data_IF_525623973738
#
_entry.id   IF_525623973738
#
_cell.length_a   1.000
_cell.length_b   1.000
_cell.length_c   1.000
_cell.angle_alpha   90.00
_cell.angle_beta   90.00
_cell.angle_gamma   90.00
#
_symmetry.space_group_name_H-M   'P 1'
#
loop_
_entity.id
_entity.type
_entity.pdbx_description
1 polymer ?
#
# COMPACT_ATOMS: atom_id res chain seq x y z
N UNK A 1 -57.51 53.23 9.57
CA UNK A 1 -57.37 52.33 8.31
C UNK A 1 -55.72 52.45 7.88
N UNK A 2 -54.97 51.18 8.55
CA UNK A 2 -53.96 51.24 8.61
C UNK A 2 -53.57 49.88 7.09
N UNK A 3 -52.96 50.24 6.10
CA UNK A 3 -52.23 49.82 5.32
C UNK A 3 -51.81 48.41 5.18
N UNK A 4 -51.22 47.67 5.31
CA UNK A 4 -50.18 46.40 5.69
C UNK A 4 -49.44 46.11 4.66
N UNK A 5 -48.17 46.46 4.46
CA UNK A 5 -47.50 46.20 3.28
C UNK A 5 -47.22 44.91 3.48
N UNK A 6 -46.93 44.13 2.82
CA UNK A 6 -46.90 42.91 2.25
C UNK A 6 -45.47 43.17 1.60
N UNK A 7 -44.40 42.46 2.56
CA UNK A 7 -42.80 42.68 1.35
C UNK A 7 -42.89 41.28 1.80
N UNK A 8 -42.70 40.74 -0.11
CA UNK A 8 -42.59 39.45 -0.91
C UNK A 8 -40.75 39.04 -0.85
N UNK A 9 -40.50 38.34 0.19
CA UNK A 9 -39.05 37.50 0.18
C UNK A 9 -38.74 36.70 -0.87
N UNK A 10 -38.68 37.32 -1.78
CA UNK A 10 -37.38 36.46 -2.94
C UNK A 10 -36.61 35.28 -2.08
N UNK A 11 -36.61 34.25 -1.81
CA UNK A 11 -36.26 33.16 -1.75
C UNK A 11 -35.12 33.02 -3.04
N UNK A 12 -33.55 33.28 -2.96
CA UNK A 12 -32.74 33.33 -4.03
C UNK A 12 -31.86 31.81 -3.62
N UNK A 13 -32.70 30.47 -4.29
CA UNK A 13 -32.12 29.02 -4.20
C UNK A 13 -30.92 29.28 -5.07
N UNK A 14 -29.73 28.96 -4.46
CA UNK A 14 -28.12 29.05 -5.12
C UNK A 14 -28.32 27.94 -4.99
N UNK A 15 -28.68 26.84 -6.66
CA UNK A 15 -28.29 25.98 -6.61
C UNK A 15 -26.54 25.67 -6.76
N UNK A 16 -26.43 25.05 -5.56
CA UNK A 16 -24.73 24.64 -5.37
C UNK A 16 -24.60 23.85 -6.62
N UNK A 17 -24.26 23.23 -7.24
CA UNK A 17 -23.98 22.72 -8.48
C UNK A 17 -22.89 21.93 -7.89
N UNK A 18 -23.45 20.23 -7.31
CA UNK A 18 -22.14 19.03 -6.67
C UNK A 18 -21.32 19.43 -8.08
N UNK A 19 -20.32 19.84 -8.54
CA UNK A 19 -19.13 19.58 -9.18
C UNK A 19 -18.46 18.33 -8.49
N UNK A 20 -19.08 16.97 -9.62
CA UNK A 20 -18.11 15.52 -9.14
C UNK A 20 -16.97 16.49 -9.42
N UNK A 21 -15.73 16.49 -8.31
CA UNK A 21 -14.23 16.38 -7.86
C UNK A 21 -13.70 14.74 -8.98
N UNK A 22 -13.69 14.54 -9.83
CA UNK A 22 -13.02 13.58 -11.03
C UNK A 22 -11.56 13.67 -9.38
N UNK A 23 -11.73 12.57 -8.49
CA UNK A 23 -10.71 12.47 -7.65
C UNK A 23 -9.45 11.47 -8.64
N UNK A 24 -9.14 12.48 -9.04
CA UNK A 24 -7.23 11.98 -10.08
C UNK A 24 -7.31 10.62 -9.03
N UNK A 25 -6.89 9.82 -10.01
CA UNK A 25 -6.61 8.52 -8.99
C UNK A 25 -5.00 8.53 -8.43
N UNK A 26 -5.04 8.18 -7.14
CA UNK A 26 -3.75 9.06 -6.47
C UNK A 26 -2.97 7.55 -7.07
N UNK A 27 -2.23 7.97 -7.80
CA UNK A 27 -0.79 6.60 -8.02
C UNK A 27 -0.13 6.62 -6.95
N UNK A 28 -0.05 4.87 -6.56
CA UNK A 28 0.67 4.83 -5.21
C UNK A 28 2.12 5.12 -5.65
N UNK A 29 3.05 5.73 -4.50
CA UNK A 29 3.77 6.35 -4.41
C UNK A 29 5.40 5.68 -3.50
N UNK A 30 6.43 5.16 -4.46
CA UNK A 30 7.03 4.82 -3.37
C UNK A 30 7.40 5.92 -2.18
N UNK A 31 8.04 5.29 -0.80
CA UNK A 31 8.33 6.20 0.21
C UNK A 31 9.73 6.19 0.22
N UNK A 32 10.81 6.02 -0.73
CA UNK A 32 11.72 6.60 -1.09
C UNK A 32 11.99 7.68 -1.68
N UNK A 33 11.75 8.05 -2.87
CA UNK A 33 11.47 8.76 -3.35
C UNK A 33 10.66 9.79 -4.56
N UNK A 34 9.51 9.41 -3.77
CA UNK A 34 8.07 9.91 -4.57
C UNK A 34 7.64 9.42 -5.46
N UNK A 35 8.68 8.26 -6.53
CA UNK A 35 8.49 7.84 -8.18
C UNK A 35 6.76 6.96 -7.68
N UNK A 36 6.33 6.67 -8.46
CA UNK A 36 5.35 5.85 -8.66
C UNK A 36 5.58 4.42 -8.59
N UNK A 37 4.72 3.38 -7.15
CA UNK A 37 5.09 2.05 -7.25
C UNK A 37 4.46 1.40 -8.12
N UNK A 38 5.11 0.29 -8.96
CA UNK A 38 5.01 -0.17 -10.05
C UNK A 38 5.59 -1.96 -9.41
N UNK A 39 4.45 -2.75 -9.40
CA UNK A 39 5.28 -4.60 -9.30
C UNK A 39 5.53 -4.56 -10.76
N UNK A 40 6.65 -3.87 -11.22
CA UNK A 40 7.73 -3.99 -12.86
C UNK A 40 8.60 -5.37 -12.31
N UNK A 41 8.63 -6.24 -12.74
CA UNK A 41 9.61 -7.42 -12.73
C UNK A 41 11.34 -6.52 -13.01
N UNK A 42 12.10 -6.75 -11.71
CA UNK A 42 13.07 -6.26 -11.55
C UNK A 42 13.65 -6.97 -12.56
N UNK A 43 14.61 -6.28 -13.43
CA UNK A 43 15.70 -7.37 -14.63
C UNK A 43 16.83 -7.74 -13.70
N UNK A 44 16.46 -8.96 -14.39
CA UNK A 44 17.16 -10.30 -13.62
C UNK A 44 16.62 -11.32 -12.69
N UNK A 45 15.47 -11.32 -12.57
CA UNK A 45 14.57 -11.93 -11.31
C UNK A 45 13.69 -12.59 -12.03
N UNK A 46 14.53 -13.88 -12.42
CA UNK A 46 13.80 -15.15 -13.01
C UNK A 46 12.25 -14.82 -14.34
N UNK A 47 12.20 -15.71 -15.00
CA UNK A 47 11.05 -16.34 -16.11
C UNK A 47 9.93 -16.24 -15.35
N UNK A 48 9.21 -14.85 -14.35
CA UNK A 48 8.21 -14.78 -14.84
C UNK A 48 6.96 -14.35 -15.68
N UNK A 49 7.01 -15.72 -16.49
CA UNK A 49 5.98 -15.65 -17.30
C UNK A 49 4.77 -15.29 -16.82
N UNK A 50 4.88 -14.60 -16.31
CA UNK A 50 3.00 -14.00 -15.77
C UNK A 50 2.18 -13.99 -17.40
N UNK A 51 1.65 -14.79 -18.26
CA UNK A 51 0.82 -14.91 -18.87
C UNK A 51 0.40 -14.03 -19.67
N UNK A 52 0.10 -13.16 -18.24
CA UNK A 52 -1.30 -12.41 -18.23
C UNK A 52 -0.71 -11.02 -17.10
N UNK A 53 -1.08 -10.06 -17.60
CA UNK A 53 -0.57 -9.00 -16.50
C UNK A 53 -1.55 -8.86 -15.73
N UNK A 54 -2.37 -9.92 -15.05
CA UNK A 54 -3.41 -9.93 -14.20
C UNK A 54 -2.84 -9.84 -12.98
N UNK A 55 -3.04 -8.81 -12.30
CA UNK A 55 -2.41 -8.09 -10.61
C UNK A 55 -3.81 -9.61 -10.20
N UNK A 56 -3.01 -9.91 -8.78
CA UNK A 56 -3.82 -10.68 -7.86
C UNK A 56 -4.73 -9.54 -7.31
N UNK A 57 -5.46 -10.40 -6.36
CA UNK A 57 -6.09 -9.18 -5.73
C UNK A 57 -5.42 -8.56 -4.41
N UNK A 58 -4.29 -9.03 -3.93
CA UNK A 58 -3.27 -8.34 -2.94
C UNK A 58 -2.33 -7.22 -3.46
N UNK A 59 -2.05 -7.78 -5.01
CA UNK A 59 -1.50 -6.72 -5.88
C UNK A 59 -2.33 -5.63 -6.00
N UNK A 60 -3.50 -5.48 -6.04
CA UNK A 60 -4.71 -4.38 -6.54
C UNK A 60 -4.64 -3.38 -5.07
N UNK A 61 -5.04 -4.29 -4.05
CA UNK A 61 -5.29 -3.75 -2.73
C UNK A 61 -4.16 -3.47 -2.33
N UNK A 62 -3.00 -3.81 -2.36
CA UNK A 62 -1.63 -3.07 -1.87
C UNK A 62 -1.70 -1.57 -2.99
N UNK A 63 -2.10 -1.94 -4.26
CA UNK A 63 -1.43 -0.79 -4.64
C UNK A 63 -2.58 0.70 -4.21
N UNK A 64 -3.87 0.94 -4.12
CA UNK A 64 -4.57 1.42 -3.87
C UNK A 64 -4.72 1.99 -2.24
N UNK A 65 -4.13 0.98 -1.27
CA UNK A 65 -4.29 1.20 -0.06
C UNK A 65 -2.79 1.56 0.82
N UNK A 66 -2.11 0.37 0.19
CA UNK A 66 -0.58 0.14 0.99
C UNK A 66 -0.86 -0.93 1.56
N UNK A 67 -2.07 -1.61 2.20
CA UNK A 67 -2.34 -2.44 3.11
C UNK A 67 -2.23 -3.71 2.58
N UNK A 68 -1.21 -4.85 3.55
CA UNK A 68 -1.11 -6.18 3.10
C UNK A 68 -2.62 -6.85 3.68
N UNK A 69 -3.23 -7.12 2.55
CA UNK A 69 -4.50 -8.18 3.15
C UNK A 69 -4.50 -9.58 3.44
N UNK A 70 -3.47 -9.81 4.01
CA UNK A 70 -2.88 -11.42 4.43
C UNK A 70 -2.77 -10.60 6.01
N UNK A 71 -2.16 -9.69 6.35
CA UNK A 71 -1.79 -9.08 7.93
C UNK A 71 -3.59 -10.09 8.40
N UNK A 72 -2.94 -10.83 9.70
CA UNK A 72 -3.96 -11.67 10.53
C UNK A 72 -4.40 -12.86 9.93
N UNK A 73 -4.34 -12.97 8.66
CA UNK A 73 -5.11 -14.45 8.22
C UNK A 73 -3.37 -15.52 8.46
N UNK A 74 -3.91 -16.93 9.56
CA UNK A 74 -3.18 -17.58 9.90
C UNK A 74 -2.68 -18.45 8.95
N UNK A 75 -3.20 -18.62 8.05
CA UNK A 75 -3.13 -19.60 7.21
C UNK A 75 -1.85 -19.05 6.05
N UNK A 76 -2.09 -17.71 5.65
CA UNK A 76 -1.43 -16.89 4.92
C UNK A 76 -0.26 -16.68 5.98
N UNK A 77 0.38 -16.04 6.93
CA UNK A 77 0.92 -16.64 7.99
C UNK A 77 1.60 -17.96 7.87
N UNK A 78 0.92 -18.92 8.24
CA UNK A 78 1.65 -19.90 8.33
C UNK A 78 2.75 -20.67 6.46
N UNK A 79 1.57 -20.05 5.88
CA UNK A 79 2.48 -20.31 4.30
C UNK A 79 3.97 -19.79 3.98
N UNK A 80 3.55 -18.07 4.57
CA UNK A 80 4.82 -16.91 4.42
C UNK A 80 5.95 -17.37 5.52
N UNK A 81 5.95 -18.02 6.49
CA UNK A 81 6.93 -18.42 7.43
C UNK A 81 7.51 -19.86 6.32
N UNK A 82 6.76 -20.81 5.76
CA UNK A 82 7.17 -21.58 5.24
C UNK A 82 8.15 -21.02 3.50
N UNK A 83 7.33 -20.40 3.47
CA UNK A 83 8.36 -19.56 2.15
C UNK A 83 9.63 -18.69 2.65
N UNK A 84 9.08 -17.87 3.95
CA UNK A 84 10.86 -17.65 4.71
C UNK A 84 11.96 -18.21 4.71
N UNK A 85 11.31 -19.52 4.91
CA UNK A 85 12.55 -20.53 5.10
C UNK A 85 13.08 -21.06 3.89
N UNK A 86 12.07 -21.18 2.59
CA UNK A 86 12.62 -21.65 1.09
C UNK A 86 13.68 -21.30 0.68
N UNK A 87 13.21 -19.81 0.56
CA UNK A 87 13.68 -18.72 -0.03
C UNK A 87 15.38 -18.36 0.64
N UNK A 88 15.71 -18.99 1.46
CA UNK A 88 16.70 -18.70 2.26
C UNK A 88 17.01 -17.43 3.13
N UNK A 89 15.99 -16.84 3.70
CA UNK A 89 15.54 -15.40 4.22
C UNK A 89 16.14 -15.82 5.73
N UNK A 90 16.11 -16.89 6.19
CA UNK A 90 15.98 -17.39 7.51
C UNK A 90 17.93 -17.94 7.58
N UNK A 91 18.83 -17.76 6.59
CA UNK A 91 19.91 -17.63 6.98
C UNK A 91 20.86 -16.33 7.29
N UNK A 92 20.08 -15.04 6.51
CA UNK A 92 20.48 -14.13 6.69
C UNK A 92 19.65 -13.47 8.47
N UNK A 93 18.90 -13.52 8.35
CA UNK A 93 17.69 -12.82 9.12
C UNK A 93 17.14 -13.82 10.52
N UNK A 94 17.31 -14.54 10.53
CA UNK A 94 17.56 -16.27 11.64
C UNK A 94 15.80 -16.69 11.57
N UNK A 95 16.13 -17.82 11.97
CA UNK A 95 14.64 -18.73 11.76
C UNK A 95 12.97 -17.85 12.45
N UNK A 96 13.46 -16.76 13.44
CA UNK A 96 12.42 -16.32 13.73
C UNK A 96 12.31 -15.00 13.18
N UNK A 97 13.05 -14.25 11.99
CA UNK A 97 13.33 -13.00 11.94
C UNK A 97 13.67 -12.17 12.63
N UNK A 98 14.39 -12.04 13.84
CA UNK A 98 14.65 -11.18 14.81
C UNK A 98 16.23 -10.59 14.76
N UNK A 99 16.71 -10.87 13.40
CA UNK A 99 17.81 -10.63 13.19
C UNK A 99 19.26 -12.05 13.43
N UNK A 100 20.14 -12.11 12.77
CA UNK A 100 21.19 -12.61 12.28
C UNK A 100 22.61 -12.23 12.09
N UNK A 101 22.82 -12.26 11.11
CA UNK A 101 24.00 -11.62 9.97
C UNK A 101 23.12 -10.43 9.87
N UNK A 102 22.18 -10.57 8.81
CA UNK A 102 21.04 -9.37 8.46
C UNK A 102 20.36 -9.33 9.86
N UNK A 103 19.77 -7.73 9.46
CA UNK A 103 18.75 -6.70 10.00
C UNK A 103 17.59 -7.85 10.82
N UNK A 104 17.14 -7.47 12.06
CA UNK A 104 15.71 -7.86 12.43
C UNK A 104 14.77 -7.80 11.64
N UNK A 105 13.43 -8.33 11.15
CA UNK A 105 12.70 -7.94 10.13
C UNK A 105 10.96 -7.75 11.27
N UNK A 106 11.12 -8.07 12.59
CA UNK A 106 10.12 -8.44 13.15
C UNK A 106 10.70 -6.82 14.35
N UNK A 107 9.37 -5.99 14.73
CA UNK A 107 9.36 -4.76 15.66
C UNK A 107 9.75 -4.82 16.94
N UNK A 108 10.42 -3.68 17.65
CA UNK A 108 9.48 -2.60 17.51
C UNK A 108 10.50 -1.95 16.60
N UNK A 109 11.81 -2.04 16.50
CA UNK A 109 12.80 -1.22 15.78
C UNK A 109 13.55 -1.83 14.92
N UNK A 110 13.23 -1.14 13.27
CA UNK A 110 13.95 -1.67 12.53
C UNK A 110 15.03 -0.32 12.08
N UNK A 111 16.01 -1.36 11.35
CA UNK A 111 16.98 -0.63 10.57
C UNK A 111 16.91 0.43 9.76
N UNK A 112 15.58 0.16 8.73
CA UNK A 112 14.94 1.38 7.97
C UNK A 112 13.60 1.70 8.44
N UNK A 113 13.80 2.47 8.91
CA UNK A 113 12.39 3.35 9.46
C UNK A 113 10.97 2.96 8.75
N UNK A 114 11.30 3.04 7.37
CA UNK A 114 10.22 2.74 6.50
C UNK A 114 9.51 1.25 6.41
N UNK A 115 10.05 -0.04 7.16
CA UNK A 115 9.97 -1.04 7.47
C UNK A 115 8.74 -1.45 8.39
N UNK A 116 8.58 -0.04 9.15
CA UNK A 116 7.70 0.00 9.97
C UNK A 116 5.93 -0.43 9.92
N UNK A 117 5.93 0.03 8.48
CA UNK A 117 4.96 -0.30 7.41
C UNK A 117 4.72 -0.90 6.64
N UNK A 118 4.01 -1.86 6.24
CA UNK A 118 3.61 -2.89 5.30
C UNK A 118 4.10 -2.35 3.92
N UNK A 119 3.49 -0.97 3.46
CA UNK A 119 4.02 -0.41 2.54
C UNK A 119 5.86 -0.23 2.06
N UNK A 120 6.40 -0.16 3.11
CA UNK A 120 7.63 0.37 2.96
C UNK A 120 8.36 -1.07 3.11
N UNK A 121 8.09 -1.93 3.97
CA UNK A 121 8.79 -3.49 3.90
C UNK A 121 8.55 -4.03 2.13
N UNK A 122 6.86 -3.97 2.18
CA UNK A 122 7.08 -4.26 0.68
C UNK A 122 7.97 -3.48 -0.36
N UNK A 123 7.73 -2.42 -0.42
CA UNK A 123 9.13 -1.65 -1.19
C UNK A 123 10.34 -2.08 -0.89
N UNK A 124 10.53 -2.06 -0.10
CA UNK A 124 11.90 -3.14 0.35
C UNK A 124 12.50 -4.66 -0.59
N UNK A 125 11.58 -5.13 0.18
CA UNK A 125 11.42 -6.48 -0.64
C UNK A 125 11.56 -6.23 -2.25
N UNK A 126 10.97 -5.49 -3.04
CA UNK A 126 10.70 -5.13 -4.18
C UNK A 126 12.25 -4.32 -4.84
N UNK A 127 12.14 -3.63 -4.23
CA UNK A 127 13.34 -2.15 -4.81
C UNK A 127 14.68 -2.99 -4.14
N UNK A 128 14.84 -3.48 -3.12
CA UNK A 128 15.70 -3.10 -2.14
C UNK A 128 15.64 -1.79 -1.12
N UNK A 129 17.17 -1.63 -0.37
CA UNK A 129 17.52 -1.16 0.50
C UNK A 129 18.10 0.33 0.09
N UNK A 130 18.58 1.01 -0.90
CA UNK A 130 19.10 1.97 -1.43
C UNK A 130 18.47 3.07 -0.93
#
# INVERSE_FOLDING_TARGET
MVTKKIIASAILATIIGFGGLAQAEQKFQKTTDGTEFKFTDPKGFGDTKKKDNVKTKAEIEFLKTGKNIYVGDAAAEKRGKKRFGYWSCTQCHGPTAKGQVGPGLVGPTFRYPKNATNKGMIETLWYGTN
#
